data_IF_396615480006
#
_entry.id   IF_396615480006
#
_cell.length_a   1.000
_cell.length_b   1.000
_cell.length_c   1.000
_cell.angle_alpha   90.00
_cell.angle_beta   90.00
_cell.angle_gamma   90.00
#
_symmetry.space_group_name_H-M   'P 1'
#
loop_
_entity.id
_entity.type
_entity.pdbx_description
1 polymer ?
#
# COMPACT_ATOMS: atom_id res chain seq x y z
N UNK A 1 -29.08 -20.52 18.52
CA UNK A 1 -28.88 -20.90 17.11
C UNK A 1 -28.29 -18.99 16.76
N UNK A 2 -26.62 -19.27 16.50
CA UNK A 2 -26.07 -18.08 15.40
C UNK A 2 -26.71 -17.90 14.57
N UNK A 3 -26.68 -16.97 13.75
CA UNK A 3 -26.71 -16.52 12.26
C UNK A 3 -26.55 -14.96 11.76
N UNK A 4 -25.84 -15.47 10.98
CA UNK A 4 -24.96 -14.12 10.14
C UNK A 4 -26.30 -13.62 8.71
N UNK A 5 -26.29 -12.25 9.14
CA UNK A 5 -26.70 -11.50 7.94
C UNK A 5 -25.57 -10.27 7.03
N UNK A 6 -26.33 -10.25 6.33
CA UNK A 6 -25.44 -8.90 5.67
C UNK A 6 -25.53 -7.82 6.00
N UNK A 7 -24.82 -6.85 6.28
CA UNK A 7 -24.53 -5.48 6.78
C UNK A 7 -25.46 -4.44 6.43
N UNK A 8 -25.39 -4.44 4.93
CA UNK A 8 -26.33 -3.79 4.04
C UNK A 8 -25.11 -3.01 3.56
N UNK A 9 -24.84 -1.42 3.67
CA UNK A 9 -24.13 -0.68 2.63
C UNK A 9 -22.62 -0.53 3.18
N UNK A 10 -21.42 -1.34 1.95
CA UNK A 10 -20.38 -1.11 2.35
C UNK A 10 -19.51 -0.39 1.36
N UNK A 11 -18.33 0.40 2.24
CA UNK A 11 -17.94 1.49 1.63
C UNK A 11 -16.45 1.01 1.66
N UNK A 12 -15.91 1.10 0.50
CA UNK A 12 -14.40 0.38 0.25
C UNK A 12 -13.50 1.44 -0.51
N UNK A 13 -12.61 2.05 1.11
CA UNK A 13 -11.02 2.57 0.43
C UNK A 13 -10.15 1.72 -0.37
N UNK A 14 -9.82 2.39 -1.34
CA UNK A 14 -8.59 1.46 -1.87
C UNK A 14 -7.44 2.37 -1.99
N UNK A 15 -6.10 2.08 -2.01
CA UNK A 15 -5.08 2.76 -2.17
C UNK A 15 -4.38 2.31 -3.69
N UNK A 16 -3.54 2.94 -4.16
CA UNK A 16 -2.80 3.71 -5.05
C UNK A 16 -1.79 1.97 -5.22
N UNK A 17 -1.46 1.15 -4.82
CA UNK A 17 0.11 0.68 -5.07
C UNK A 17 -0.69 -0.65 -5.46
N UNK A 18 -1.59 -1.30 -5.10
CA UNK A 18 -2.26 -2.34 -6.00
C UNK A 18 -3.98 -2.27 -5.65
N UNK A 19 -3.99 -1.60 -6.90
CA UNK A 19 -5.52 -0.85 -6.92
C UNK A 19 -6.44 -1.66 -7.68
N UNK A 20 -6.20 -2.56 -8.50
CA UNK A 20 -7.02 -3.59 -8.56
C UNK A 20 -7.06 -4.73 -7.95
N UNK A 21 -6.46 -5.31 -7.08
CA UNK A 21 -5.73 -6.05 -6.28
C UNK A 21 -7.05 -5.84 -4.69
N UNK A 22 -6.43 -4.91 -4.28
CA UNK A 22 -6.79 -4.11 -2.93
C UNK A 22 -8.05 -3.96 -2.73
N UNK A 23 -8.89 -3.00 -4.11
CA UNK A 23 -10.17 -3.05 -4.45
C UNK A 23 -11.05 -3.99 -4.61
N UNK A 24 -11.21 -5.45 -5.47
CA UNK A 24 -11.22 -6.35 -5.81
C UNK A 24 -11.47 -7.52 -4.39
N UNK A 25 -10.45 -7.46 -3.89
CA UNK A 25 -10.48 -8.28 -2.58
C UNK A 25 -11.66 -7.80 -1.12
N UNK A 26 -11.91 -6.67 -1.49
CA UNK A 26 -13.31 -5.54 -0.67
C UNK A 26 -14.28 -5.68 -1.19
N UNK A 27 -14.65 -5.67 -2.37
CA UNK A 27 -15.75 -5.74 -3.31
C UNK A 27 -16.18 -7.07 -3.22
N UNK A 28 -15.25 -7.84 -3.48
CA UNK A 28 -15.93 -9.57 -3.98
C UNK A 28 -16.57 -10.14 -2.99
N UNK A 29 -15.59 -10.13 -1.45
CA UNK A 29 -16.10 -11.04 -0.36
C UNK A 29 -17.43 -9.49 0.40
N UNK A 30 -17.33 -8.16 0.21
CA UNK A 30 -18.72 -8.09 0.68
C UNK A 30 -20.30 -8.29 -0.62
N UNK A 31 -20.08 -8.32 -1.62
CA UNK A 31 -20.97 -9.12 -2.61
C UNK A 31 -21.25 -10.28 -2.01
N UNK A 32 -20.41 -11.10 -2.14
CA UNK A 32 -20.70 -12.80 -1.34
C UNK A 32 -21.13 -12.87 -0.55
N UNK A 33 -21.26 -11.71 0.54
CA UNK A 33 -21.51 -11.97 1.65
C UNK A 33 -23.15 -11.48 1.85
N UNK A 34 -23.62 -10.79 0.67
CA UNK A 34 -24.93 -9.94 0.23
C UNK A 34 -24.87 -8.85 0.19
N UNK A 35 -23.98 -7.71 0.66
CA UNK A 35 -23.99 -6.29 0.76
C UNK A 35 -24.07 -5.65 -0.47
N UNK A 36 -23.92 -4.44 -0.44
CA UNK A 36 -24.13 -3.76 -1.83
C UNK A 36 -23.07 -2.88 -1.29
N UNK A 37 -21.71 -2.59 -2.22
CA UNK A 37 -20.63 -1.85 -1.91
C UNK A 37 -20.80 -0.53 -2.63
N UNK A 38 -19.81 0.53 -2.07
CA UNK A 38 -19.73 1.26 -2.81
C UNK A 38 -18.07 1.44 -2.78
N UNK A 39 -17.29 1.95 -3.52
CA UNK A 39 -16.31 1.98 -3.83
C UNK A 39 -15.41 3.25 -4.11
N UNK A 40 -14.50 3.95 -3.45
CA UNK A 40 -13.82 5.29 -3.57
C UNK A 40 -12.38 4.40 -4.07
N UNK A 41 -11.79 3.97 -5.50
CA UNK A 41 -10.35 3.99 -6.15
C UNK A 41 -9.64 5.35 -5.35
N UNK A 42 -8.55 4.96 -4.98
CA UNK A 42 -7.26 5.93 -4.81
C UNK A 42 -7.18 6.89 -6.29
N UNK A 43 -6.92 8.74 -5.87
CA UNK A 43 -7.38 9.46 -6.81
C UNK A 43 -6.54 9.32 -8.00
N UNK A 44 -4.90 8.84 -7.78
CA UNK A 44 -4.05 8.53 -8.72
C UNK A 44 -4.10 7.61 -9.44
N UNK A 45 -4.85 6.72 -9.07
CA UNK A 45 -5.01 4.93 -9.94
C UNK A 45 -6.81 4.74 -10.31
N UNK A 46 -7.88 5.82 -10.09
CA UNK A 46 -8.86 5.18 -10.79
C UNK A 46 -9.89 4.35 -11.71
N UNK A 47 -8.27 4.13 -12.98
CA UNK A 47 -8.70 3.40 -13.98
C UNK A 47 -9.10 1.77 -13.30
N UNK A 48 -8.82 1.52 -12.53
CA UNK A 48 -8.87 0.29 -11.80
C UNK A 48 -10.14 -0.55 -11.24
N UNK A 49 -10.78 1.06 -10.54
CA UNK A 49 -11.80 0.84 -10.23
C UNK A 49 -13.32 1.13 -11.28
N UNK A 50 -12.81 1.81 -12.40
CA UNK A 50 -13.64 1.31 -14.05
C UNK A 50 -13.60 0.22 -14.11
N UNK A 51 -12.36 -0.26 -14.35
CA UNK A 51 -12.40 -1.69 -14.85
C UNK A 51 -13.37 -2.86 -14.31
N UNK A 52 -13.26 -2.62 -12.33
CA UNK A 52 -13.68 -3.37 -11.66
C UNK A 52 -15.40 -3.50 -12.04
N UNK A 53 -16.06 -1.78 -11.98
CA UNK A 53 -17.45 -1.92 -12.64
C UNK A 53 -17.44 -1.92 -13.90
N UNK A 54 -16.80 -1.97 -14.99
CA UNK A 54 -17.30 -2.75 -16.29
C UNK A 54 -17.62 -4.19 -16.58
N UNK A 55 -16.25 -5.20 -15.52
CA UNK A 55 -16.75 -6.15 -15.31
C UNK A 55 -17.57 -6.81 -14.66
N UNK A 56 -18.27 -6.43 -13.39
CA UNK A 56 -18.95 -6.66 -12.76
C UNK A 56 -20.80 -5.89 -13.78
N UNK A 57 -20.44 -4.77 -14.38
CA UNK A 57 -21.96 -5.07 -15.27
C UNK A 57 -21.66 -5.54 -16.40
N UNK A 58 -20.67 -6.21 -17.30
CA UNK A 58 -20.88 -6.85 -17.76
C UNK A 58 -20.97 -8.94 -17.51
N UNK A 59 -21.08 -8.91 -16.57
CA UNK A 59 -21.50 -9.83 -15.26
C UNK A 59 -22.83 -10.30 -14.87
N UNK A 60 -23.56 -8.68 -15.67
CA UNK A 60 -24.89 -8.56 -14.61
C UNK A 60 -25.37 -8.54 -13.15
N UNK A 61 -24.57 -7.73 -12.82
CA UNK A 61 -24.63 -7.64 -11.19
C UNK A 61 -26.03 -6.64 -11.18
N UNK A 62 -26.95 -6.56 -10.38
CA UNK A 62 -28.06 -5.59 -10.33
C UNK A 62 -27.47 -4.65 -10.27
N UNK A 63 -28.41 -3.30 -10.59
CA UNK A 63 -28.04 -1.83 -10.23
C UNK A 63 -28.16 -1.70 -9.16
N UNK A 64 -27.06 -0.42 -8.83
CA UNK A 64 -26.65 -0.02 -6.96
C UNK A 64 -26.53 -1.21 -6.13
N UNK A 65 -26.62 -2.78 -6.51
CA UNK A 65 -25.40 -3.27 -5.47
C UNK A 65 -23.84 -3.05 -5.69
N UNK A 66 -23.20 -2.38 -6.95
CA UNK A 66 -22.31 -1.92 -6.57
C UNK A 66 -22.06 -0.41 -7.27
N UNK A 67 -21.55 0.75 -6.67
CA UNK A 67 -21.52 1.61 -7.02
C UNK A 67 -19.47 2.48 -6.93
N UNK A 68 -19.37 2.91 -8.00
CA UNK A 68 -17.96 3.51 -8.38
C UNK A 68 -18.20 5.02 -7.98
N UNK A 69 -17.58 5.73 -7.33
CA UNK A 69 -17.11 7.15 -6.63
C UNK A 69 -16.24 7.21 -6.50
N UNK A 70 -15.31 7.82 -7.92
CA UNK A 70 -14.08 8.19 -7.85
C UNK A 70 -13.99 10.09 -7.09
N UNK A 71 -13.07 10.06 -6.77
CA UNK A 71 -12.84 11.84 -6.04
C UNK A 71 -11.24 11.61 -4.91
N UNK A 72 -11.27 13.10 -4.23
CA UNK A 72 -10.27 12.87 -3.00
C UNK A 72 -10.68 12.04 -2.20
N UNK A 73 -9.50 12.15 -1.03
CA UNK A 73 -9.92 11.00 0.28
C UNK A 73 -10.64 12.30 1.41
N UNK A 74 -10.03 12.99 1.14
CA UNK A 74 -10.94 14.44 2.02
C UNK A 74 -12.02 15.10 1.78
N UNK A 75 -12.61 14.69 0.23
CA UNK A 75 -13.97 15.19 -0.04
C UNK A 75 -14.91 13.73 0.37
N UNK A 76 -14.86 12.90 -1.00
CA UNK A 76 -15.40 11.15 -0.92
C UNK A 76 -15.13 11.00 0.36
N UNK A 77 -14.07 10.22 0.55
CA UNK A 77 -13.76 9.87 1.45
C UNK A 77 -14.58 9.79 3.12
N UNK A 78 -14.59 11.10 3.88
CA UNK A 78 -15.56 11.85 5.04
C UNK A 78 -16.56 11.68 4.73
N UNK A 79 -17.51 12.11 3.65
CA UNK A 79 -18.73 11.93 3.18
C UNK A 79 -19.13 10.22 2.85
N UNK A 80 -18.71 9.12 2.60
CA UNK A 80 -18.71 8.30 2.88
C UNK A 80 -18.66 7.45 3.87
N UNK A 81 -17.68 7.82 4.91
CA UNK A 81 -17.50 7.65 5.98
C UNK A 81 -18.62 7.87 7.44
N UNK A 82 -19.13 9.59 6.82
CA UNK A 82 -20.08 10.40 7.44
C UNK A 82 -21.92 9.97 7.46
N UNK A 83 -21.54 9.38 5.99
CA UNK A 83 -23.17 8.65 5.52
C UNK A 83 -24.06 7.59 6.36
N UNK A 84 -25.12 7.96 6.83
CA UNK A 84 -25.63 7.13 7.63
C UNK A 84 -26.13 5.34 7.59
N UNK A 85 -26.38 5.83 6.02
CA UNK A 85 -26.53 4.51 4.87
C UNK A 85 -25.82 3.71 5.10
N UNK A 86 -24.09 4.16 5.26
CA UNK A 86 -23.22 3.17 5.32
C UNK A 86 -23.09 2.73 6.42
N UNK A 87 -23.21 1.16 6.83
CA UNK A 87 -22.79 0.34 7.76
C UNK A 87 -21.61 0.05 8.44
N UNK A 88 -20.59 -0.16 7.47
CA UNK A 88 -19.09 -0.05 6.99
C UNK A 88 -17.71 0.19 6.76
N UNK A 89 -16.99 0.65 7.08
CA UNK A 89 -15.71 1.03 5.84
C UNK A 89 -14.80 0.27 5.81
N UNK A 90 -14.57 -0.24 5.06
CA UNK A 90 -13.09 -1.26 4.31
C UNK A 90 -12.18 -0.16 3.98
N UNK A 91 -11.27 0.09 4.40
CA UNK A 91 -9.66 0.84 4.20
C UNK A 91 -8.70 0.70 4.52
N UNK A 92 -8.16 0.65 2.76
CA UNK A 92 -6.10 0.06 2.80
C UNK A 92 -5.45 1.51 2.96
N UNK A 93 -4.81 2.24 3.41
CA UNK A 93 -3.72 3.03 2.73
C UNK A 93 -3.28 3.34 4.11
N UNK A 94 -2.94 4.87 4.66
CA UNK A 94 -1.65 5.34 5.38
C UNK A 94 -2.25 5.13 7.17
N UNK A 95 -1.42 4.70 7.79
CA UNK A 95 -1.94 4.57 9.28
C UNK A 95 -2.50 6.06 9.62
N UNK A 96 -1.97 7.31 9.24
CA UNK A 96 -2.65 8.45 9.82
C UNK A 96 -3.90 8.47 9.79
N UNK A 97 -4.32 7.93 8.05
CA UNK A 97 -5.66 8.24 7.50
C UNK A 97 -6.74 7.14 8.19
N UNK A 98 -6.46 6.32 8.34
CA UNK A 98 -6.66 4.70 9.28
C UNK A 98 -7.21 5.03 10.45
N UNK A 99 -6.38 5.94 11.75
CA UNK A 99 -6.87 6.54 12.48
C UNK A 99 -8.22 7.45 12.51
N UNK A 100 -7.95 8.23 11.47
CA UNK A 100 -9.30 9.67 11.37
C UNK A 100 -10.41 8.44 10.67
N UNK A 101 -10.23 7.39 10.04
CA UNK A 101 -11.39 6.70 9.91
C UNK A 101 -11.78 5.86 11.32
N UNK A 102 -11.19 5.33 12.22
CA UNK A 102 -11.37 4.84 13.03
C UNK A 102 -12.00 5.47 14.21
N UNK A 103 -11.52 6.45 14.29
CA UNK A 103 -12.37 7.82 15.25
C UNK A 103 -13.88 8.08 14.93
N UNK A 104 -13.99 8.70 13.55
CA UNK A 104 -15.08 9.07 12.77
C UNK A 104 -16.25 7.87 13.26
N UNK A 105 -15.59 6.84 11.97
CA UNK A 105 -16.97 5.27 12.35
C UNK A 105 -16.95 5.14 13.85
N UNK A 106 -15.69 5.24 14.77
CA UNK A 106 -16.38 4.16 16.17
C UNK A 106 -17.24 5.53 16.76
N UNK A 107 -17.15 7.10 16.37
CA UNK A 107 -18.34 7.49 16.78
C UNK A 107 -19.74 7.94 16.30
N UNK A 108 -19.42 6.96 15.36
CA UNK A 108 -20.89 6.76 14.74
C UNK A 108 -21.68 5.57 14.67
N UNK A 109 -21.19 4.76 15.43
CA UNK A 109 -20.80 3.35 15.85
C UNK A 109 -21.22 2.27 14.47
N UNK A 110 -20.00 2.46 13.64
CA UNK A 110 -20.21 1.90 12.54
C UNK A 110 -18.85 1.08 12.73
N UNK A 111 -18.94 -0.12 11.93
CA UNK A 111 -18.03 -1.18 11.64
C UNK A 111 -16.98 -0.28 10.77
N UNK A 112 -15.54 -1.12 10.88
CA UNK A 112 -14.15 -0.99 10.29
C UNK A 112 -13.35 -1.93 10.01
N UNK A 113 -13.01 -2.08 8.85
CA UNK A 113 -11.86 -2.77 9.27
C UNK A 113 -10.54 -2.09 8.58
N UNK A 114 -9.29 -1.99 8.68
CA UNK A 114 -8.01 -1.07 8.39
C UNK A 114 -7.06 -1.91 8.29
N UNK A 115 -6.65 -1.49 6.82
CA UNK A 115 -5.51 -2.52 6.65
C UNK A 115 -4.51 -0.86 6.36
N UNK A 116 -3.40 -1.00 7.05
CA UNK A 116 -2.26 -0.25 6.55
C UNK A 116 -0.85 -0.62 6.50
N UNK A 117 -0.18 0.78 6.65
CA UNK A 117 1.73 0.08 6.12
C UNK A 117 1.98 -0.34 8.05
N UNK A 118 3.31 -0.57 7.17
CA UNK A 118 4.39 -1.42 8.53
C UNK A 118 5.61 -1.29 8.11
N UNK A 119 6.61 -1.07 9.02
CA UNK A 119 8.17 -0.82 9.03
C UNK A 119 8.23 -2.53 9.49
N UNK A 120 8.13 -3.75 8.24
CA UNK A 120 8.41 -4.66 8.48
C UNK A 120 9.86 -5.35 8.47
N UNK A 121 10.65 -5.99 10.00
CA UNK A 121 11.88 -6.11 9.95
C UNK A 121 12.06 -7.89 9.32
N UNK A 122 13.92 -7.43 8.73
CA UNK A 122 14.15 -9.44 8.00
C UNK A 122 15.48 -9.45 8.71
N UNK A 123 15.16 -10.42 9.63
CA UNK A 123 16.54 -10.84 10.63
C UNK A 123 16.99 -11.78 9.80
N UNK A 124 18.55 -11.57 9.72
CA UNK A 124 19.66 -12.33 9.39
C UNK A 124 20.40 -12.54 10.20
N UNK A 125 20.86 -14.04 10.56
CA UNK A 125 21.26 -14.80 11.41
C UNK A 125 22.60 -15.26 10.41
N UNK A 126 23.73 -15.40 11.33
CA UNK A 126 25.02 -15.58 10.86
C UNK A 126 25.30 -17.12 10.12
N UNK A 127 24.20 -17.96 10.49
CA UNK A 127 24.28 -19.01 9.94
C UNK A 127 24.07 -19.36 8.48
N UNK A 128 22.95 -17.74 8.06
CA UNK A 128 22.84 -17.98 6.91
C UNK A 128 23.18 -17.38 5.53
N UNK A 129 22.96 -18.20 4.56
CA UNK A 129 23.69 -17.62 3.02
C UNK A 129 23.58 -15.90 2.78
N UNK A 130 24.84 -15.48 3.15
CA UNK A 130 24.48 -13.67 2.85
C UNK A 130 24.45 -13.37 1.55
N UNK A 131 24.85 -14.33 0.56
CA UNK A 131 24.18 -13.84 -0.97
C UNK A 131 22.95 -14.05 -1.38
N UNK A 132 22.54 -15.34 -0.73
CA UNK A 132 21.13 -15.71 -0.44
C UNK A 132 20.08 -14.14 0.06
N UNK A 133 20.67 -14.16 1.20
CA UNK A 133 19.83 -12.93 2.05
C UNK A 133 20.00 -11.76 1.43
N UNK A 134 20.83 -11.22 0.47
CA UNK A 134 20.60 -10.12 -0.22
C UNK A 134 20.03 -9.73 -1.36
N UNK A 135 19.75 -11.09 -1.89
CA UNK A 135 18.45 -11.07 -3.06
C UNK A 135 17.33 -11.21 -2.59
N UNK A 136 16.79 -11.83 -0.90
CA UNK A 136 15.88 -11.75 -0.90
C UNK A 136 15.34 -10.69 0.38
N UNK A 137 16.47 -9.96 0.78
CA UNK A 137 16.16 -8.26 1.10
C UNK A 137 16.15 -7.58 -0.06
N UNK A 138 16.87 -7.26 -1.05
CA UNK A 138 16.13 -6.65 -2.46
C UNK A 138 15.20 -6.96 -2.74
N UNK A 139 14.74 -7.59 -3.32
CA UNK A 139 13.13 -7.76 -3.62
C UNK A 139 12.39 -7.45 -2.58
N UNK A 140 12.92 -8.09 -1.31
CA UNK A 140 11.45 -7.18 0.02
C UNK A 140 11.65 -5.26 0.11
N UNK A 141 12.84 -5.61 -0.51
CA UNK A 141 12.61 -4.11 -0.15
C UNK A 141 12.41 -3.07 -1.05
N UNK A 142 12.77 -3.56 -2.73
CA UNK A 142 12.84 -2.66 -3.61
C UNK A 142 11.61 -3.07 -4.52
N UNK A 143 10.58 -4.48 -4.56
CA UNK A 143 9.68 -4.83 -4.86
C UNK A 143 9.06 -3.15 -5.32
N UNK A 144 8.24 -3.31 -6.17
CA UNK A 144 7.08 -1.68 -6.52
C UNK A 144 7.36 -0.63 -5.77
N UNK A 145 9.14 -0.21 -6.11
CA UNK A 145 9.43 0.85 -5.55
C UNK A 145 9.57 0.87 -3.82
N UNK A 146 9.56 -0.22 -3.09
CA UNK A 146 9.07 -0.44 -2.40
C UNK A 146 7.87 0.17 -1.49
N UNK A 147 6.83 0.44 -1.97
CA UNK A 147 5.40 1.19 -2.16
C UNK A 147 4.16 0.30 -1.32
N UNK A 148 5.05 -0.92 -0.74
CA UNK A 148 3.99 -2.01 -0.07
C UNK A 148 4.13 -2.09 1.14
N UNK A 149 2.67 -2.63 1.78
CA UNK A 149 2.97 -2.80 3.34
C UNK A 149 3.48 -3.73 3.59
N UNK A 150 3.84 -4.77 2.93
CA UNK A 150 4.75 -6.18 3.75
C UNK A 150 6.69 -5.60 2.73
N UNK A 151 6.49 -4.69 2.52
CA UNK A 151 7.98 -3.92 1.79
C UNK A 151 9.00 -4.67 3.15
N UNK A 152 10.37 -4.65 3.02
CA UNK A 152 11.15 -4.65 4.28
C UNK A 152 11.78 -3.71 4.35
N UNK A 153 11.49 -3.11 5.40
CA UNK A 153 11.84 -1.75 5.75
C UNK A 153 12.98 -1.57 6.89
N UNK A 154 13.39 -2.51 7.60
CA UNK A 154 14.33 -3.17 8.52
C UNK A 154 14.79 -4.11 8.49
N UNK A 155 16.47 -3.98 8.04
CA UNK A 155 17.49 -5.47 7.93
C UNK A 155 17.83 -5.23 9.60
N UNK A 156 17.85 -6.54 10.11
CA UNK A 156 18.23 -6.83 11.43
C UNK A 156 19.19 -7.93 11.47
N UNK A 157 20.55 -7.59 11.15
CA UNK A 157 21.78 -8.40 11.06
C UNK A 157 22.62 -8.87 11.80
N UNK A 158 22.60 -10.01 12.60
CA UNK A 158 23.94 -9.95 12.88
C UNK A 158 25.36 -9.98 12.93
N UNK A 159 25.90 -9.61 14.11
CA UNK A 159 26.93 -8.44 14.17
C UNK A 159 28.46 -9.62 13.29
N UNK A 160 28.81 -10.90 13.36
CA UNK A 160 29.59 -11.57 12.55
C UNK A 160 29.60 -11.70 11.13
N UNK A 161 28.19 -11.03 10.70
CA UNK A 161 27.90 -11.17 9.06
C UNK A 161 27.25 -9.70 8.81
N UNK A 162 27.42 -8.99 9.62
CA UNK A 162 27.04 -7.22 9.42
C UNK A 162 27.28 -7.12 8.08
N UNK A 163 28.82 -6.48 8.28
CA UNK A 163 29.77 -5.90 7.27
C UNK A 163 29.74 -6.33 5.98
N UNK A 164 29.56 -7.41 6.20
CA UNK A 164 29.52 -8.43 4.37
C UNK A 164 28.30 -8.49 3.76
N UNK A 165 27.37 -8.30 4.63
CA UNK A 165 25.72 -8.43 4.43
C UNK A 165 25.70 -6.43 3.80
N UNK A 166 26.11 -5.51 4.80
CA UNK A 166 25.89 -4.35 4.05
C UNK A 166 26.80 -3.95 2.76
N UNK A 167 28.19 -4.26 3.00
CA UNK A 167 28.84 -4.49 1.21
C UNK A 167 28.33 -4.79 0.25
N UNK A 168 27.88 -6.36 0.43
CA UNK A 168 26.95 -6.88 -0.61
C UNK A 168 25.54 -6.21 -1.16
N UNK A 169 24.87 -5.93 -0.10
CA UNK A 169 23.88 -5.27 -0.56
C UNK A 169 23.58 -4.01 -0.63
N UNK A 170 24.40 -3.10 -0.34
CA UNK A 170 24.81 -1.64 -1.44
C UNK A 170 25.25 -2.22 -2.39
N UNK A 171 26.08 -3.05 -2.89
CA UNK A 171 26.76 -3.85 -4.29
C UNK A 171 25.36 -3.65 -5.49
N UNK A 172 24.28 -4.43 -5.00
CA UNK A 172 23.10 -5.27 -5.26
C UNK A 172 22.03 -3.95 -5.58
N UNK A 173 22.29 -3.12 -5.00
CA UNK A 173 21.38 -2.00 -4.42
C UNK A 173 21.66 -1.20 -6.06
N UNK A 174 22.76 -0.81 -6.07
CA UNK A 174 23.42 0.14 -7.59
C UNK A 174 23.27 -0.86 -8.55
N UNK A 175 22.94 -2.21 -8.50
CA UNK A 175 22.73 -2.73 -9.77
C UNK A 175 21.27 -2.81 -10.28
N UNK A 176 20.83 -2.38 -9.29
CA UNK A 176 19.31 -1.79 -9.93
C UNK A 176 18.63 -0.51 -10.55
N UNK A 177 18.72 -0.76 -12.17
CA UNK A 177 17.98 0.28 -13.07
C UNK A 177 16.93 1.11 -12.54
N UNK A 178 16.97 2.20 -12.28
CA UNK A 178 16.02 3.09 -12.36
C UNK A 178 15.97 4.02 -13.36
N UNK A 179 14.77 3.60 -14.07
CA UNK A 179 13.87 4.77 -15.10
C UNK A 179 12.23 4.59 -15.33
N UNK A 180 12.70 4.72 -16.62
CA UNK A 180 10.88 4.81 -17.02
C UNK A 180 10.73 3.11 -17.55
N UNK A 181 9.76 2.80 -17.12
CA UNK A 181 8.55 1.29 -16.61
C UNK A 181 8.57 0.78 -18.26
N UNK A 182 8.60 1.80 -19.26
CA UNK A 182 8.08 0.69 -20.60
C UNK A 182 9.43 0.20 -21.25
N UNK A 183 10.97 0.32 -20.38
CA UNK A 183 11.49 -0.39 -21.27
C UNK A 183 12.13 -1.61 -20.19
N UNK A 184 12.33 -2.40 -20.75
CA UNK A 184 12.16 -3.80 -20.74
C UNK A 184 13.01 -3.99 -19.66
N UNK A 185 14.24 -3.90 -19.05
CA UNK A 185 15.56 -3.42 -18.13
C UNK A 185 15.74 -2.80 -17.14
N UNK A 186 14.19 -1.75 -17.53
CA UNK A 186 13.89 -0.99 -15.93
C UNK A 186 13.38 -2.05 -14.79
N UNK A 187 14.49 -2.01 -13.65
CA UNK A 187 13.93 -2.36 -12.17
C UNK A 187 12.77 -1.81 -11.42
N UNK A 188 13.26 -0.15 -11.36
CA UNK A 188 12.74 0.16 -10.40
C UNK A 188 11.94 1.71 -11.44
N UNK A 189 11.00 1.66 -11.04
CA UNK A 189 10.48 2.70 -11.51
C UNK A 189 10.03 3.87 -11.05
N UNK A 190 8.81 5.02 -11.42
CA UNK A 190 8.84 6.30 -10.46
C UNK A 190 7.86 5.92 -9.20
N UNK A 191 8.32 7.27 -8.01
CA UNK A 191 7.20 6.84 -7.10
C UNK A 191 5.94 7.57 -8.09
N UNK A 192 4.96 7.42 -6.72
CA UNK A 192 3.62 7.81 -7.33
C UNK A 192 3.44 9.31 -7.42
N UNK A 193 3.88 10.00 -6.62
CA UNK A 193 4.07 11.44 -6.32
C UNK A 193 5.30 11.95 -6.13
N UNK A 194 5.98 13.01 -6.10
CA UNK A 194 7.05 13.88 -6.26
C UNK A 194 6.84 13.91 -4.48
N UNK A 195 5.96 14.16 -4.40
CA UNK A 195 5.77 14.79 -2.30
C UNK A 195 6.59 13.35 -1.37
N UNK A 196 6.27 12.26 -2.36
CA UNK A 196 7.11 11.16 -1.53
C UNK A 196 8.55 11.29 -1.45
N UNK A 197 9.42 11.97 -2.54
CA UNK A 197 10.59 11.48 -2.78
C UNK A 197 10.90 12.82 -1.47
N UNK A 198 10.64 14.30 -1.29
CA UNK A 198 10.54 14.90 -0.20
C UNK A 198 10.84 14.41 0.93
N UNK A 199 9.37 13.42 1.37
CA UNK A 199 9.81 13.02 2.97
C UNK A 199 10.56 11.87 2.80
N UNK A 200 10.90 11.31 1.64
CA UNK A 200 12.23 10.42 1.96
C UNK A 200 13.71 11.05 2.20
N UNK A 201 13.93 12.32 1.40
CA UNK A 201 15.31 13.27 1.67
C UNK A 201 15.25 13.26 2.99
N UNK A 202 14.02 13.85 3.79
CA UNK A 202 13.89 14.56 4.42
C UNK A 202 14.42 13.74 5.82
N UNK A 203 13.85 11.99 5.89
CA UNK A 203 13.95 11.20 6.16
C UNK A 203 15.60 10.59 6.45
N UNK A 204 15.97 10.64 5.26
CA UNK A 204 17.32 10.43 4.84
C UNK A 204 18.18 11.06 5.80
N UNK A 205 17.93 13.08 5.74
CA UNK A 205 18.84 13.66 6.64
C UNK A 205 19.05 13.56 7.92
N UNK A 206 17.30 13.25 8.36
CA UNK A 206 17.04 12.91 9.59
C UNK A 206 18.43 11.85 9.66
N UNK A 207 18.14 10.78 9.99
CA UNK A 207 18.98 9.48 9.88
C UNK A 207 20.37 9.68 9.72
N UNK A 208 20.88 10.17 8.92
CA UNK A 208 22.29 10.50 8.76
C UNK A 208 22.73 11.61 9.85
N UNK A 209 22.01 13.07 10.56
CA UNK A 209 22.21 13.67 11.53
C UNK A 209 22.03 12.82 12.79
N UNK A 210 21.77 11.90 12.17
CA UNK A 210 21.91 10.85 14.22
C UNK A 210 22.48 10.16 14.26
N UNK A 211 23.80 10.26 12.91
CA UNK A 211 24.86 8.87 12.88
C UNK A 211 24.69 7.71 11.86
N UNK A 212 23.66 7.86 11.03
CA UNK A 212 23.74 6.91 10.35
C UNK A 212 24.36 7.25 9.03
N UNK A 213 25.02 6.00 8.27
CA UNK A 213 26.14 6.14 7.20
C UNK A 213 24.75 5.91 6.30
N UNK A 214 24.91 6.78 4.90
CA UNK A 214 24.16 5.88 3.72
C UNK A 214 25.54 5.34 2.64
N UNK A 215 25.06 4.30 2.86
CA UNK A 215 26.27 3.21 1.94
C UNK A 215 25.85 3.47 0.74
N UNK A 216 24.87 3.89 0.01
CA UNK A 216 24.19 3.94 -1.43
C UNK A 216 22.66 5.32 -1.84
N UNK A 217 22.89 5.30 -2.87
CA UNK A 217 21.58 5.83 -2.54
C UNK A 217 22.05 7.19 -3.23
N UNK A 218 21.53 8.74 -3.81
CA UNK A 218 21.84 9.75 -4.30
C UNK A 218 20.53 11.09 -4.72
N UNK A 219 20.92 12.18 -5.18
CA UNK A 219 19.97 13.00 -5.32
C UNK A 219 18.72 11.91 -6.63
N UNK A 220 17.51 12.26 -6.64
CA UNK A 220 16.40 12.02 -7.56
C UNK A 220 15.74 12.79 -8.14
N UNK A 221 15.47 12.46 -9.38
CA UNK A 221 15.44 13.70 -10.90
C UNK A 221 13.38 13.43 -10.94
N UNK A 222 13.28 14.24 -10.57
CA UNK A 222 11.52 14.40 -10.46
C UNK A 222 11.14 13.19 -9.05
N UNK A 223 10.75 12.34 -9.65
CA UNK A 223 9.88 11.02 -9.12
C UNK A 223 10.87 9.81 -8.98
N UNK A 224 12.17 9.60 -9.91
CA UNK A 224 12.81 8.86 -9.86
C UNK A 224 13.71 8.63 -8.96
#
# INVERSE_FOLDING_TARGET
MIRRLPLGVVAGIAPFNFPLLLALKKVAFALAAGNTFVLKPASATPVSGVMIAKALDGAGIPKGVFNLVPGSGEEVGNKLIEDERIRMVAFTGSTAVGRGIAAKASALFKKYSLEMGGKNPLILLKDFDVEQAVRIAGFGAFFHQGQICMCTSRLIVEEPVYDRFCEAFAAYARTMKVGDPHQKDTIIGPLIKQEQCQIIDSQIQDAVSKGAVLMTGGPHEGNY
#
